data_IF_970897724235
#
_entry.id   IF_970897724235
#
_cell.length_a   1.000
_cell.length_b   1.000
_cell.length_c   1.000
_cell.angle_alpha   90.00
_cell.angle_beta   90.00
_cell.angle_gamma   90.00
#
_symmetry.space_group_name_H-M   'P 1'
#
loop_
_entity.id
_entity.type
_entity.pdbx_description
1 polymer ?
#
# COMPACT_ATOMS: atom_id res chain seq x y z
N UNK A 1 19.97 -1.37 0.46
CA UNK A 1 19.87 -0.39 1.44
C UNK A 1 18.54 -0.44 1.97
N UNK A 2 18.10 -0.37 3.35
CA UNK A 2 16.25 -0.89 3.95
C UNK A 2 15.39 0.19 3.15
N UNK A 3 14.35 -0.72 2.98
CA UNK A 3 13.33 0.37 2.00
C UNK A 3 12.86 1.61 2.94
N UNK A 4 12.59 2.88 2.20
CA UNK A 4 12.41 3.83 2.76
C UNK A 4 10.83 4.05 2.42
N UNK A 5 10.01 4.56 3.53
CA UNK A 5 8.61 5.13 3.80
C UNK A 5 8.64 5.69 2.22
N UNK A 6 9.45 7.11 2.33
CA UNK A 6 9.01 7.53 0.67
C UNK A 6 9.22 6.54 -0.32
N UNK A 7 9.97 6.18 -0.31
CA UNK A 7 10.45 5.28 -1.69
C UNK A 7 9.13 4.15 -2.18
N UNK A 8 8.49 3.63 -0.88
CA UNK A 8 6.83 3.03 -1.01
C UNK A 8 6.01 3.92 -1.49
N UNK A 9 5.65 5.44 -0.79
CA UNK A 9 5.27 5.69 -1.41
C UNK A 9 4.89 6.59 -2.48
N UNK A 10 6.22 6.76 -3.13
CA UNK A 10 6.29 7.09 -4.69
C UNK A 10 6.23 5.95 -4.95
N UNK A 11 6.80 4.93 -5.48
CA UNK A 11 6.23 3.57 -5.55
C UNK A 11 4.67 3.26 -6.38
N UNK A 12 4.19 3.39 -5.16
CA UNK A 12 3.08 3.58 -5.23
C UNK A 12 2.33 4.45 -6.13
N UNK A 13 2.36 5.60 -6.11
CA UNK A 13 2.25 6.79 -6.92
C UNK A 13 2.44 6.53 -8.19
N UNK A 14 3.38 6.04 -8.59
CA UNK A 14 3.98 5.33 -9.79
C UNK A 14 3.32 4.68 -10.20
N UNK A 15 2.93 3.26 -9.64
CA UNK A 15 2.13 2.68 -10.09
C UNK A 15 0.80 3.10 -10.74
N UNK A 16 0.35 3.50 -9.60
CA UNK A 16 -1.34 4.24 -9.89
C UNK A 16 -1.12 5.02 -11.10
N UNK A 17 -0.38 6.07 -11.48
CA UNK A 17 -0.40 6.90 -12.37
C UNK A 17 0.14 6.02 -13.58
N UNK A 18 1.39 5.14 -13.87
CA UNK A 18 1.40 4.12 -14.91
C UNK A 18 -0.17 3.59 -15.55
N UNK A 19 -0.12 2.71 -13.91
CA UNK A 19 -1.87 1.74 -15.21
C UNK A 19 -3.02 2.24 -14.78
N UNK A 20 -3.50 3.60 -14.15
CA UNK A 20 -4.83 4.50 -14.12
C UNK A 20 -4.93 5.44 -14.66
N UNK A 21 -3.55 6.45 -14.67
CA UNK A 21 -3.70 7.73 -14.96
C UNK A 21 -3.96 8.74 -13.89
N UNK A 22 -3.67 9.51 -14.01
CA UNK A 22 -4.07 10.95 -13.40
C UNK A 22 -5.64 11.05 -13.21
N UNK A 23 -6.21 11.15 -13.37
CA UNK A 23 -7.27 10.91 -13.32
C UNK A 23 -7.93 10.17 -12.23
N UNK A 24 -7.72 8.60 -12.07
CA UNK A 24 -8.11 7.65 -11.40
C UNK A 24 -7.28 8.08 -9.89
N UNK A 25 -6.31 8.54 -10.61
CA UNK A 25 -5.00 8.25 -9.26
C UNK A 25 -5.49 9.18 -8.03
N UNK A 26 -5.91 10.15 -8.88
CA UNK A 26 -6.43 11.50 -7.69
C UNK A 26 -7.49 11.30 -6.88
N UNK A 27 -8.12 10.37 -7.75
CA UNK A 27 -9.28 9.99 -6.48
C UNK A 27 -8.35 9.43 -5.53
N UNK A 28 -7.72 8.54 -5.70
CA UNK A 28 -7.21 7.64 -4.21
C UNK A 28 -7.36 8.21 -3.18
N UNK A 29 -6.85 9.30 -3.33
CA UNK A 29 -6.71 9.99 -1.68
C UNK A 29 -5.56 9.18 -0.93
N UNK A 30 -4.27 8.38 -1.45
CA UNK A 30 -3.46 7.91 -0.47
C UNK A 30 -3.21 8.36 0.53
N UNK A 31 -3.18 7.19 1.92
CA UNK A 31 -2.15 7.90 2.98
C UNK A 31 -1.57 6.78 4.06
N UNK A 32 -0.45 7.18 4.20
CA UNK A 32 0.49 6.09 4.85
C UNK A 32 -0.08 6.18 6.53
N UNK A 33 -0.24 5.13 7.45
CA UNK A 33 -0.92 5.08 8.16
C UNK A 33 0.40 5.01 8.91
N UNK A 34 0.71 3.26 9.12
CA UNK A 34 1.57 2.45 9.23
C UNK A 34 2.91 2.00 8.68
N UNK A 35 3.98 1.88 8.61
CA UNK A 35 4.57 0.94 7.74
C UNK A 35 5.87 0.54 8.86
N UNK A 36 6.07 -0.97 8.76
CA UNK A 36 7.30 -1.21 9.69
C UNK A 36 7.39 -2.81 8.53
N UNK A 37 8.81 -1.86 8.34
CA UNK A 37 9.93 -3.34 7.57
C UNK A 37 10.71 -4.52 7.84
N UNK A 38 10.98 -4.35 9.00
CA UNK A 38 11.38 -5.35 9.43
C UNK A 38 10.01 -6.55 9.97
N UNK A 39 8.92 -5.90 10.31
CA UNK A 39 8.18 -6.80 10.50
C UNK A 39 7.16 -7.17 9.15
N UNK A 40 7.86 -6.80 7.84
CA UNK A 40 6.96 -6.73 6.47
C UNK A 40 6.22 -6.53 5.60
N UNK A 41 5.25 -5.37 7.00
CA UNK A 41 3.43 -5.44 7.17
C UNK A 41 3.48 -3.48 6.89
N UNK A 42 2.73 -3.05 6.61
CA UNK A 42 2.02 -1.57 6.09
C UNK A 42 0.51 -1.62 6.67
N UNK A 43 0.43 -0.63 6.56
CA UNK A 43 -1.51 0.62 6.90
C UNK A 43 -1.37 1.34 6.10
N UNK A 44 -2.26 1.28 4.86
CA UNK A 44 -2.52 2.20 3.93
C UNK A 44 -3.97 3.04 4.08
N UNK A 45 -4.44 3.71 3.99
CA UNK A 45 -5.68 4.25 3.72
C UNK A 45 -5.73 5.22 2.38
N UNK A 46 -6.98 4.99 1.92
CA UNK A 46 -7.34 5.55 0.64
C UNK A 46 -8.90 5.59 0.49
N UNK A 47 -9.18 6.54 -0.08
CA UNK A 47 -10.72 6.54 -0.74
C UNK A 47 -11.37 5.09 -1.25
N UNK A 48 -12.62 5.07 -0.08
CA UNK A 48 -13.40 3.55 -0.65
C UNK A 48 -14.00 3.34 -2.05
N UNK A 49 -13.81 4.47 -2.77
CA UNK A 49 -14.40 4.34 -4.18
C UNK A 49 -13.30 3.41 -4.58
N UNK A 50 -12.26 3.62 -4.35
CA UNK A 50 -10.66 3.11 -5.26
C UNK A 50 -10.38 2.17 -4.63
N UNK A 51 -10.98 1.17 -4.01
CA UNK A 51 -10.38 -0.15 -3.57
C UNK A 51 -9.56 -1.01 -4.52
N UNK A 52 -10.20 -1.52 -5.61
CA UNK A 52 -10.01 -2.48 -6.47
C UNK A 52 -8.59 -2.01 -7.36
N UNK A 53 -8.46 -0.73 -7.46
CA UNK A 53 -7.17 0.26 -8.18
C UNK A 53 -6.21 0.02 -7.23
N UNK A 54 -6.49 0.45 -6.18
CA UNK A 54 -4.97 0.11 -5.13
C UNK A 54 -4.48 -1.25 -5.05
N UNK A 55 -5.81 -2.17 -4.88
CA UNK A 55 -5.33 -3.16 -4.61
C UNK A 55 -3.87 -4.20 -6.30
N UNK A 56 -4.98 -3.63 -7.02
CA UNK A 56 -4.32 -4.10 -8.18
C UNK A 56 -3.21 -2.94 -8.52
N UNK A 57 -3.14 -2.28 -8.41
CA UNK A 57 -1.66 -1.13 -8.24
C UNK A 57 -0.56 -1.74 -7.84
N UNK A 58 -0.96 -2.21 -6.44
CA UNK A 58 0.22 -2.68 -5.38
C UNK A 58 0.39 -3.99 -6.16
N UNK A 59 -0.11 -5.01 -6.75
CA UNK A 59 0.43 -6.30 -7.23
C UNK A 59 1.28 -6.09 -8.14
N UNK A 60 0.54 -5.41 -8.93
CA UNK A 60 1.91 -5.20 -10.06
C UNK A 60 3.53 -4.31 -9.81
N UNK A 61 3.45 -4.16 -8.86
CA UNK A 61 5.03 -3.53 -8.14
C UNK A 61 5.61 -4.51 -7.56
N UNK A 62 6.95 -5.04 -8.67
CA UNK A 62 7.45 -6.24 -8.70
C UNK A 62 8.96 -5.83 -8.16
N UNK A 63 9.12 -4.84 -8.03
CA UNK A 63 10.92 -3.74 -7.42
C UNK A 63 10.31 -2.53 -7.14
N UNK A 64 11.12 -2.43 -6.21
CA UNK A 64 11.20 -0.84 -5.50
C UNK A 64 12.98 -0.75 -5.32
N UNK A 65 13.42 0.33 -5.77
CA UNK A 65 14.96 1.13 -5.73
C UNK A 65 16.04 -0.34 -5.75
N UNK A 66 15.75 -1.01 -6.79
CA UNK A 66 16.45 -1.87 -7.20
C UNK A 66 15.86 -3.58 -6.71
N UNK A 67 14.87 -3.12 -5.23
CA UNK A 67 15.09 -4.85 -4.98
C UNK A 67 14.16 -5.42 -5.51
N UNK A 68 13.43 -6.75 -5.64
CA UNK A 68 12.45 -7.48 -6.07
C UNK A 68 11.30 -7.71 -4.95
N UNK A 69 10.28 -7.01 -4.99
CA UNK A 69 9.10 -7.37 -3.70
C UNK A 69 7.99 -7.61 -4.42
N UNK A 70 7.53 -7.87 -3.47
CA UNK A 70 6.11 -8.69 -3.54
C UNK A 70 5.09 -7.66 -2.33
N UNK A 71 3.89 -7.33 -3.02
CA UNK A 71 3.23 -6.55 -2.20
C UNK A 71 1.71 -7.29 -2.44
N UNK A 72 1.21 -7.71 -1.13
CA UNK A 72 0.28 -8.67 -1.09
C UNK A 72 -1.29 -7.96 0.03
N UNK A 73 -1.80 -7.63 -0.81
CA UNK A 73 -3.21 -7.06 0.54
C UNK A 73 -3.77 -8.27 1.34
N UNK A 74 -3.50 -7.94 2.27
CA UNK A 74 -4.11 -8.95 3.22
C UNK A 74 -5.11 -8.76 3.84
N UNK A 75 -5.77 -7.69 4.13
CA UNK A 75 -7.12 -7.20 4.57
C UNK A 75 -7.51 -5.89 4.41
N UNK A 76 -8.58 -5.35 4.37
CA UNK A 76 -9.29 -3.94 3.78
C UNK A 76 -10.41 -3.95 5.05
N UNK A 77 -10.74 -2.80 5.81
CA UNK A 77 -11.58 -2.21 6.60
C UNK A 77 -12.07 -0.82 6.57
N UNK A 78 -12.73 -0.55 6.76
CA UNK A 78 -12.98 0.94 7.26
C UNK A 78 -12.76 1.57 8.06
N UNK A 79 -12.28 0.95 9.06
CA UNK A 79 -11.79 1.46 10.89
C UNK A 79 -10.61 0.84 10.86
N UNK A 80 -9.56 1.89 11.20
CA UNK A 80 -7.86 1.66 11.59
C UNK A 80 -8.28 0.66 12.72
N UNK A 81 -9.02 0.43 13.54
CA UNK A 81 -9.02 -0.01 14.63
C UNK A 81 -8.91 -1.75 14.66
N UNK A 82 -10.18 -2.28 13.46
CA UNK A 82 -10.12 -3.53 12.96
C UNK A 82 -8.97 -3.93 12.49
N UNK A 83 -8.02 -3.08 11.72
CA UNK A 83 -7.03 -3.28 11.22
C UNK A 83 -5.78 -3.79 11.88
N UNK A 84 -5.50 -2.70 12.77
CA UNK A 84 -5.01 -3.30 13.99
C UNK A 84 -5.08 -4.17 15.34
N UNK A 85 -6.00 -4.70 15.39
CA UNK A 85 -6.39 -6.02 15.79
C UNK A 85 -5.85 -7.22 14.68
N UNK A 86 -6.44 -7.02 13.55
CA UNK A 86 -5.51 -7.79 12.66
C UNK A 86 -4.29 -8.11 12.50
N UNK A 87 -3.59 -7.09 12.72
CA UNK A 87 -2.10 -6.91 12.44
C UNK A 87 -1.48 -7.96 13.90
N UNK A 88 -1.90 -7.45 15.35
CA UNK A 88 -1.63 -7.70 16.59
C UNK A 88 -2.05 -9.67 16.25
N UNK A 89 -2.77 -10.16 15.69
CA UNK A 89 -3.15 -11.35 15.81
C UNK A 89 -2.42 -12.01 14.27
N UNK A 90 -1.41 -11.52 13.10
CA UNK A 90 -0.50 -11.76 12.40
C UNK A 90 0.77 -12.19 12.89
N UNK A 91 0.52 -10.89 13.57
CA UNK A 91 2.35 -10.91 14.39
C UNK A 91 2.63 -12.04 15.74
N UNK A 92 1.64 -12.54 15.90
CA UNK A 92 1.39 -13.20 17.15
C UNK A 92 1.46 -14.78 16.51
#
# INVERSE_FOLDING_TARGET
>A
MPLNKQEILNSIWASLWKYFGLKEASRVGLWLVDINFLEGFGIIRFSHQTKEIVISALTLITEISGNKIVLSTIKTSGTIHSIQITKKLLLK
#
